data_IF_710551478844
#
_entry.id   IF_710551478844
#
_cell.length_a   1.000
_cell.length_b   1.000
_cell.length_c   1.000
_cell.angle_alpha   90.00
_cell.angle_beta   90.00
_cell.angle_gamma   90.00
#
_symmetry.space_group_name_H-M   'P 1'
#
loop_
_entity.id
_entity.type
_entity.pdbx_description
1 polymer ?
#
# COMPACT_ATOMS: atom_id res chain seq x y z
N UNK A 1 4.25 7.36 -10.39
CA UNK A 1 3.46 6.20 -10.80
C UNK A 1 2.55 6.63 -11.46
N UNK A 2 2.79 5.66 -12.76
CA UNK A 2 1.42 5.63 -13.61
C UNK A 2 0.70 4.67 -14.05
N UNK A 3 -0.69 4.86 -13.95
CA UNK A 3 -2.29 4.33 -13.48
C UNK A 3 -2.31 3.74 -15.34
N UNK A 4 -2.23 2.73 -15.84
CA UNK A 4 -2.17 2.13 -17.01
C UNK A 4 -3.95 2.12 -17.05
N UNK A 5 -4.48 2.44 -17.60
CA UNK A 5 -6.04 1.41 -18.51
C UNK A 5 -6.16 0.58 -18.66
N UNK A 6 -6.66 -0.13 -18.25
CA UNK A 6 -7.19 -1.32 -18.87
C UNK A 6 -7.51 -1.28 -20.25
N UNK A 7 -6.57 -2.48 -20.67
CA UNK A 7 -6.87 -2.38 -22.33
C UNK A 7 -8.53 -2.56 -22.71
N UNK A 8 -8.85 -3.64 -22.08
CA UNK A 8 -9.73 -4.40 -23.28
C UNK A 8 -11.22 -4.30 -21.84
N UNK A 9 -11.53 -2.89 -21.29
CA UNK A 9 -12.50 -2.46 -20.74
C UNK A 9 -13.20 -1.44 -21.81
N UNK A 10 -13.95 -2.44 -22.41
CA UNK A 10 -14.70 -1.62 -23.59
C UNK A 10 -16.39 -2.17 -23.85
N UNK A 11 -17.09 -1.68 -24.27
CA UNK A 11 -18.48 -2.26 -24.59
C UNK A 11 -19.92 -1.70 -24.15
N UNK A 12 -21.26 -1.83 -24.34
CA UNK A 12 -22.19 -1.54 -24.43
C UNK A 12 -22.78 -2.04 -23.00
N UNK A 13 -22.14 -3.37 -22.51
CA UNK A 13 -22.75 -3.98 -21.63
C UNK A 13 -22.03 -3.70 -20.50
N UNK A 14 -20.56 -3.04 -20.85
CA UNK A 14 -19.60 -3.15 -19.53
C UNK A 14 -20.10 -1.30 -19.12
N UNK A 15 -21.05 -0.35 -20.19
CA UNK A 15 -21.61 0.60 -20.04
C UNK A 15 -22.65 0.50 -18.95
N UNK A 16 -23.50 -0.35 -19.75
CA UNK A 16 -24.48 -0.69 -18.32
C UNK A 16 -24.46 -0.78 -17.19
N UNK A 17 -23.57 -1.71 -17.29
CA UNK A 17 -23.29 -2.20 -15.31
C UNK A 17 -22.41 -1.14 -14.95
N UNK A 18 -21.66 0.09 -15.34
CA UNK A 18 -21.15 1.34 -14.26
C UNK A 18 -22.31 1.91 -14.24
N UNK A 19 -23.31 2.41 -15.37
CA UNK A 19 -24.33 3.34 -15.18
C UNK A 19 -25.26 3.01 -14.13
N UNK A 20 -25.85 1.25 -13.86
CA UNK A 20 -26.64 0.72 -12.64
C UNK A 20 -26.35 1.24 -11.14
N UNK A 21 -24.09 0.90 -11.17
CA UNK A 21 -23.33 0.99 -10.27
C UNK A 21 -23.38 2.60 -9.73
N UNK A 22 -23.24 3.41 -10.62
CA UNK A 22 -23.28 5.02 -10.78
C UNK A 22 -25.04 5.51 -10.03
N UNK A 23 -25.83 4.80 -10.17
CA UNK A 23 -27.16 5.16 -9.51
C UNK A 23 -28.17 5.51 -10.90
N UNK A 24 -27.67 5.54 -11.89
CA UNK A 24 -28.59 5.44 -13.51
C UNK A 24 -27.87 6.72 -14.15
N UNK A 25 -28.74 7.00 -15.30
CA UNK A 25 -28.51 7.86 -16.11
C UNK A 25 -28.46 9.11 -15.78
N UNK A 26 -29.23 9.33 -14.84
CA UNK A 26 -29.40 10.97 -14.44
C UNK A 26 -28.26 11.19 -13.59
N UNK A 27 -27.23 10.44 -13.17
CA UNK A 27 -26.23 11.02 -12.48
C UNK A 27 -24.73 10.30 -13.28
N UNK A 28 -24.67 9.56 -14.29
CA UNK A 28 -24.14 9.64 -15.43
C UNK A 28 -23.52 10.62 -16.03
N UNK A 29 -24.87 11.51 -16.91
CA UNK A 29 -24.45 12.66 -17.49
C UNK A 29 -23.89 13.91 -16.74
N UNK A 30 -23.84 13.95 -15.39
CA UNK A 30 -23.14 14.76 -14.51
C UNK A 30 -21.55 14.37 -14.62
N UNK A 31 -21.19 13.42 -14.05
CA UNK A 31 -19.51 12.54 -14.68
C UNK A 31 -19.02 13.53 -15.72
N UNK A 32 -19.86 12.86 -17.08
CA UNK A 32 -19.03 12.74 -18.18
C UNK A 32 -19.30 14.16 -18.69
N UNK A 33 -20.06 15.23 -18.67
CA UNK A 33 -20.47 16.21 -19.18
C UNK A 33 -21.20 16.07 -20.21
N UNK A 34 -21.62 15.33 -19.91
CA UNK A 34 -22.68 15.27 -21.87
C UNK A 34 -24.12 15.36 -21.36
N UNK A 35 -24.97 15.53 -22.35
CA UNK A 35 -26.56 15.15 -22.19
C UNK A 35 -27.03 14.11 -22.24
N UNK A 36 -28.17 14.12 -21.08
CA UNK A 36 -28.73 12.69 -21.20
C UNK A 36 -29.17 11.71 -22.04
N UNK A 37 -29.22 12.65 -23.34
CA UNK A 37 -29.86 12.15 -24.31
C UNK A 37 -28.56 11.41 -25.39
N UNK A 38 -27.35 11.95 -25.01
CA UNK A 38 -26.21 11.01 -25.83
C UNK A 38 -26.26 9.96 -24.93
N UNK A 39 -26.10 9.96 -23.68
CA UNK A 39 -26.02 8.58 -23.08
C UNK A 39 -26.85 7.90 -23.64
N UNK A 40 -28.66 7.93 -23.38
CA UNK A 40 -29.56 6.87 -23.83
C UNK A 40 -29.47 6.57 -25.48
N UNK A 41 -28.65 7.57 -26.21
CA UNK A 41 -27.88 7.04 -27.67
C UNK A 41 -27.14 6.23 -27.90
N UNK A 42 -26.65 6.01 -26.71
CA UNK A 42 -25.08 5.20 -27.12
C UNK A 42 -25.57 3.70 -26.53
N UNK A 43 -26.49 3.78 -25.52
CA UNK A 43 -27.55 2.38 -25.23
C UNK A 43 -28.09 2.15 -26.40
N UNK A 44 -28.51 2.30 -26.78
CA UNK A 44 -29.49 2.49 -27.84
C UNK A 44 -29.19 1.83 -29.33
N UNK A 45 -28.40 2.81 -29.63
CA UNK A 45 -27.07 2.15 -30.89
C UNK A 45 -26.03 1.43 -30.85
N UNK A 46 -26.36 1.05 -29.23
CA UNK A 46 -25.09 0.08 -28.76
C UNK A 46 -23.13 0.74 -29.37
N UNK A 47 -23.04 1.71 -29.76
CA UNK A 47 -21.44 2.13 -30.28
C UNK A 47 -21.25 3.25 -29.64
N UNK A 48 -20.86 2.86 -27.87
CA UNK A 48 -20.25 3.39 -26.88
C UNK A 48 -18.92 3.75 -27.03
N UNK A 49 -18.00 5.44 -27.15
CA UNK A 49 -16.99 5.72 -27.10
C UNK A 49 -16.79 5.00 -26.34
N UNK A 50 -15.18 4.73 -25.89
CA UNK A 50 -14.13 3.88 -24.82
C UNK A 50 -13.62 5.07 -24.39
N UNK A 51 -13.59 6.37 -24.57
CA UNK A 51 -13.10 6.97 -23.48
C UNK A 51 -14.76 7.17 -22.43
N UNK A 52 -15.58 7.06 -22.82
CA UNK A 52 -16.69 7.28 -21.72
C UNK A 52 -16.69 6.08 -21.01
N UNK A 53 -16.44 4.73 -21.38
CA UNK A 53 -16.44 3.88 -20.85
C UNK A 53 -15.51 3.95 -19.55
N UNK A 54 -14.11 4.34 -19.85
CA UNK A 54 -12.84 4.38 -19.00
C UNK A 54 -13.30 5.22 -17.69
N UNK A 55 -13.53 6.40 -18.40
CA UNK A 55 -14.37 7.32 -17.34
C UNK A 55 -15.26 6.81 -16.49
N UNK A 56 -16.14 6.68 -16.62
CA UNK A 56 -17.16 5.64 -15.48
C UNK A 56 -16.50 4.59 -14.55
N UNK A 57 -15.54 3.82 -15.22
CA UNK A 57 -14.90 2.61 -14.76
C UNK A 57 -13.90 3.10 -13.80
N UNK A 58 -13.30 4.80 -13.94
CA UNK A 58 -11.93 5.11 -13.15
C UNK A 58 -13.54 5.51 -11.75
N UNK A 59 -14.60 5.70 -12.20
CA UNK A 59 -15.20 6.72 -10.88
C UNK A 59 -15.84 5.83 -10.36
N UNK A 60 -15.97 4.21 -10.65
CA UNK A 60 -17.21 3.10 -10.32
C UNK A 60 -16.02 2.92 -8.65
N UNK A 61 -16.67 1.80 -8.01
CA UNK A 61 -15.64 0.96 -7.04
C UNK A 61 -14.75 0.00 -7.59
N UNK A 62 -14.79 -0.59 -8.70
CA UNK A 62 -13.83 -1.06 -9.34
C UNK A 62 -12.86 -0.36 -9.60
N UNK A 63 -12.88 0.51 -10.55
CA UNK A 63 -11.58 1.97 -10.46
C UNK A 63 -10.82 1.92 -9.95
N UNK A 64 -11.98 2.38 -8.59
CA UNK A 64 -11.32 3.07 -7.40
C UNK A 64 -10.58 1.84 -6.60
N UNK A 65 -11.16 0.28 -6.91
CA UNK A 65 -10.29 -0.31 -6.05
C UNK A 65 -9.08 -0.98 -6.54
N UNK A 66 -8.99 -0.65 -7.63
CA UNK A 66 -7.92 -1.19 -8.63
C UNK A 66 -6.52 -0.07 -8.23
N UNK A 67 -7.04 1.13 -7.95
CA UNK A 67 -5.94 2.14 -7.71
C UNK A 67 -5.39 1.95 -6.73
N UNK A 68 -6.41 1.47 -5.49
CA UNK A 68 -6.12 1.06 -4.07
C UNK A 68 -5.58 -0.04 -3.74
N UNK A 69 -5.82 -1.28 -4.61
CA UNK A 69 -4.59 -2.30 -4.42
C UNK A 69 -3.39 -1.94 -5.26
N UNK A 70 -3.36 -1.07 -5.95
CA UNK A 70 -2.19 -1.06 -6.88
C UNK A 70 -0.96 -0.02 -5.88
N UNK A 71 -1.39 0.81 -4.91
CA UNK A 71 -1.26 1.76 -4.19
C UNK A 71 -0.57 0.85 -3.08
N UNK A 72 -1.04 0.16 -2.54
CA UNK A 72 -0.76 -0.69 -1.35
C UNK A 72 0.09 -1.66 -2.22
N UNK A 73 0.14 -2.60 -2.94
CA UNK A 73 1.53 -3.14 -3.45
C UNK A 73 2.61 -2.75 -3.42
N UNK A 74 2.79 -1.24 -4.31
CA UNK A 74 3.53 -0.62 -4.52
C UNK A 74 4.63 -0.17 -3.08
N UNK A 75 3.54 0.12 -1.66
CA UNK A 75 4.25 0.64 -1.08
C UNK A 75 4.99 -0.57 -0.20
N UNK A 76 4.10 -1.49 -0.19
CA UNK A 76 4.72 -3.40 0.17
C UNK A 76 5.92 -3.82 -0.32
N UNK A 77 6.12 -3.43 -1.68
CA UNK A 77 7.14 -3.81 -2.65
C UNK A 77 8.66 -2.58 -2.09
N UNK A 78 8.14 -1.31 -2.29
CA UNK A 78 9.09 -0.37 -1.79
C UNK A 78 9.65 -0.75 0.05
N UNK A 79 8.43 -1.12 0.78
CA UNK A 79 9.24 -1.50 2.27
C UNK A 79 9.98 -2.75 2.02
N UNK A 80 9.55 -4.04 1.48
CA UNK A 80 10.60 -4.31 1.39
C UNK A 80 12.01 -4.08 0.55
N UNK A 81 11.91 -3.76 -0.04
CA UNK A 81 13.28 -2.96 -0.83
C UNK A 81 14.30 -1.81 0.36
N UNK A 82 13.56 -1.67 0.99
CA UNK A 82 14.25 -1.42 2.15
C UNK A 82 14.82 -1.74 3.24
N UNK A 83 13.72 -2.28 3.36
CA UNK A 83 13.98 -3.62 4.39
C UNK A 83 15.62 -4.26 4.34
N UNK A 84 15.53 -4.62 2.65
CA UNK A 84 16.69 -5.86 2.67
C UNK A 84 17.75 -4.61 2.23
N UNK A 85 17.76 -3.66 1.74
CA UNK A 85 18.95 -3.03 1.55
C UNK A 85 19.45 -2.32 3.18
N UNK A 86 18.97 -1.87 3.94
CA UNK A 86 18.79 -1.67 5.25
C UNK A 86 20.05 -3.29 5.89
N UNK A 87 19.10 -4.16 5.68
CA UNK A 87 19.63 -5.27 6.40
C UNK A 87 21.17 -5.67 5.53
N UNK A 88 21.55 -5.76 4.45
CA UNK A 88 22.32 -5.85 3.52
C UNK A 88 23.60 -4.65 3.74
N UNK A 89 23.29 -3.64 3.91
CA UNK A 89 24.36 -2.45 4.59
C UNK A 89 24.48 -2.67 5.92
N UNK A 90 23.46 -2.80 7.20
CA UNK A 90 24.36 -3.50 8.44
C UNK A 90 25.41 -4.52 8.32
N UNK A 91 25.08 -6.02 7.44
CA UNK A 91 26.11 -6.98 7.38
C UNK A 91 27.13 -6.38 6.79
N UNK A 92 27.00 -5.42 5.75
CA UNK A 92 28.59 -4.91 4.87
C UNK A 92 29.09 -4.35 6.01
N UNK A 93 28.47 -3.28 6.73
CA UNK A 93 29.10 -2.77 8.13
C UNK A 93 30.09 -3.34 8.76
N UNK A 94 28.88 -4.42 9.70
CA UNK A 94 29.61 -5.07 10.37
C UNK A 94 30.42 -5.81 9.75
N UNK A 95 30.92 -6.46 8.83
CA UNK A 95 31.70 -7.34 8.05
C UNK A 95 33.20 -6.36 8.06
N UNK A 96 33.19 -4.70 7.50
CA UNK A 96 34.09 -3.86 7.24
C UNK A 96 34.63 -3.67 8.53
N UNK A 97 33.17 -3.19 9.47
CA UNK A 97 34.30 -3.31 10.96
C UNK A 97 35.37 -4.08 11.81
N UNK A 98 34.30 -5.44 11.79
CA UNK A 98 35.26 -6.77 11.87
C UNK A 98 36.65 -6.95 11.47
N UNK A 99 36.44 -6.51 10.36
CA UNK A 99 37.94 -6.17 9.22
C UNK A 99 38.96 -5.32 9.78
N UNK A 100 38.47 -3.90 10.10
CA UNK A 100 39.08 -3.15 10.46
C UNK A 100 39.62 -3.26 12.16
N UNK A 101 38.67 -3.90 12.34
CA UNK A 101 39.38 -4.83 14.53
C UNK A 101 40.69 -5.56 14.11
N UNK A 102 40.51 -6.60 12.93
CA UNK A 102 41.76 -7.67 12.69
C UNK A 102 42.66 -6.88 12.30
N UNK A 103 43.03 -5.31 11.80
CA UNK A 103 44.21 -5.16 10.50
C UNK A 103 44.37 -3.54 11.63
N UNK A 104 44.74 -3.69 12.76
CA UNK A 104 45.22 -2.26 13.32
C UNK A 104 46.83 -2.91 12.95
N UNK A 105 47.48 -1.71 12.37
CA UNK A 105 48.92 -1.99 12.04
C UNK A 105 49.74 -2.97 11.13
N UNK A 106 48.70 -3.22 10.18
CA UNK A 106 49.57 -4.18 8.85
C UNK A 106 49.66 -2.84 8.19
N UNK A 107 50.82 -2.61 6.87
CA UNK A 107 51.51 -1.91 6.21
C UNK A 107 50.39 -1.35 5.22
N UNK A 108 49.26 -2.64 4.65
CA UNK A 108 48.80 -2.55 3.49
C UNK A 108 47.40 -2.15 3.93
N UNK A 109 46.82 -1.49 5.13
CA UNK A 109 45.96 -0.49 5.66
C UNK A 109 44.61 -0.29 4.70
N UNK A 110 43.69 -1.00 4.31
CA UNK A 110 42.62 -0.60 3.41
C UNK A 110 42.42 0.93 4.22
N UNK A 111 42.30 2.07 3.10
CA UNK A 111 41.99 3.29 3.03
C UNK A 111 40.36 3.42 3.10
N UNK A 112 39.43 3.70 4.34
CA UNK A 112 38.14 3.84 4.29
C UNK A 112 37.76 5.65 4.26
N UNK A 113 37.73 5.68 3.33
CA UNK A 113 37.01 7.28 3.71
C UNK A 113 35.48 7.57 3.91
N UNK A 114 35.86 8.49 5.03
CA UNK A 114 33.97 8.54 5.90
C UNK A 114 33.08 8.76 4.82
N UNK A 115 32.34 7.83 4.49
CA UNK A 115 31.36 7.93 3.92
C UNK A 115 30.06 9.09 4.29
N UNK A 116 30.01 9.83 3.33
CA UNK A 116 29.02 11.08 3.73
C UNK A 116 28.05 10.95 4.42
N UNK A 117 27.48 11.54 5.55
CA UNK A 117 26.65 11.63 6.52
C UNK A 117 25.63 11.65 5.75
N UNK A 118 24.24 9.83 5.31
CA UNK A 118 23.45 10.68 4.17
C UNK A 118 21.72 10.21 5.05
N UNK A 119 22.35 10.64 6.21
CA UNK A 119 21.22 11.28 6.97
C UNK A 119 20.59 12.46 6.78
N UNK A 120 21.35 13.37 6.25
CA UNK A 120 20.50 14.74 6.00
C UNK A 120 19.77 14.33 4.56
N UNK A 121 20.22 13.41 4.02
CA UNK A 121 19.27 13.59 3.24
C UNK A 121 17.92 12.55 3.12
N UNK A 122 17.41 12.06 4.10
CA UNK A 122 16.27 11.39 4.83
C UNK A 122 15.39 12.46 4.56
N UNK A 123 15.39 13.42 5.18
CA UNK A 123 14.15 15.22 5.05
C UNK A 123 14.05 15.21 3.36
N UNK A 124 13.64 13.93 2.65
CA UNK A 124 12.92 14.02 1.59
C UNK A 124 11.60 14.44 2.34
N UNK A 125 11.41 15.94 1.96
CA UNK A 125 9.77 15.98 1.94
C UNK A 125 8.89 15.58 1.15
N UNK A 126 8.51 14.55 1.62
CA UNK A 126 6.57 14.12 1.43
C UNK A 126 5.81 15.60 1.80
N UNK A 127 6.04 15.98 1.02
CA UNK A 127 5.25 17.14 1.09
C UNK A 127 4.21 16.98 1.84
N UNK A 128 3.54 17.00 2.61
CA UNK A 128 2.61 16.60 3.98
C UNK A 128 1.09 17.46 3.95
N UNK A 129 1.13 18.10 2.39
CA UNK A 129 0.61 19.63 2.32
C UNK A 129 -1.08 18.85 2.15
N UNK A 130 -1.56 17.79 1.44
CA UNK A 130 -2.31 17.35 0.56
C UNK A 130 -2.79 16.34 1.53
N UNK A 131 -4.14 16.31 2.00
CA UNK A 131 -4.84 15.36 2.55
C UNK A 131 -5.13 14.60 3.12
N UNK A 132 -3.42 14.26 4.31
CA UNK A 132 -3.94 12.99 5.07
C UNK A 132 -4.73 13.19 6.33
N UNK A 133 -5.28 11.77 6.43
CA UNK A 133 -7.06 12.45 7.47
C UNK A 133 -5.96 12.43 9.15
N UNK A 134 -6.10 13.07 9.79
CA UNK A 134 -5.68 13.37 10.77
C UNK A 134 -5.46 12.09 11.94
N UNK A 135 -4.44 12.09 12.62
CA UNK A 135 -4.37 10.80 13.02
C UNK A 135 -5.49 10.70 14.24
N UNK A 136 -6.22 10.00 14.28
CA UNK A 136 -7.41 9.73 14.96
C UNK A 136 -6.97 9.79 16.12
N UNK A 137 -8.12 10.52 17.04
CA UNK A 137 -8.05 11.04 18.14
C UNK A 137 -7.77 9.57 19.43
N UNK A 138 -6.62 9.76 20.75
CA UNK A 138 -6.68 8.21 21.27
C UNK A 138 -8.31 8.14 21.76
N UNK A 139 -8.77 6.75 20.79
CA UNK A 139 -10.02 6.18 21.61
C UNK A 139 -9.96 6.46 22.81
N UNK A 140 -11.35 6.92 23.69
CA UNK A 140 -11.52 7.09 25.26
C UNK A 140 -11.26 5.75 25.76
N UNK A 141 -10.74 5.99 26.60
CA UNK A 141 -10.92 4.51 27.27
C UNK A 141 -11.86 3.81 27.91
N UNK A 142 -12.38 2.89 27.57
CA UNK A 142 -13.76 2.33 27.87
C UNK A 142 -13.40 1.86 28.84
N UNK A 143 -13.96 2.01 30.31
CA UNK A 143 -13.79 1.54 31.46
C UNK A 143 -14.15 -0.12 31.37
N UNK A 144 -14.79 -0.61 30.16
CA UNK A 144 -15.54 -1.60 30.28
C UNK A 144 -14.55 -2.86 28.97
N UNK A 145 -13.41 -2.65 29.11
CA UNK A 145 -12.93 -3.83 28.49
C UNK A 145 -12.81 -5.15 29.23
N UNK A 146 -14.09 -5.92 29.29
CA UNK A 146 -14.30 -7.18 29.89
C UNK A 146 -13.57 -8.42 28.76
N UNK A 147 -12.44 -8.74 29.52
CA UNK A 147 -12.30 -9.66 28.66
C UNK A 147 -12.68 -10.52 28.33
N UNK A 148 -12.88 -10.77 26.19
CA UNK A 148 -13.82 -12.04 25.94
C UNK A 148 -13.23 -13.53 26.55
N UNK A 149 -13.86 -14.24 26.77
CA UNK A 149 -14.04 -15.89 27.41
C UNK A 149 -12.41 -16.68 25.58
N UNK A 150 -11.41 -16.59 25.97
CA UNK A 150 -10.65 -16.82 25.56
C UNK A 150 -11.18 -18.65 25.73
N UNK A 151 -10.88 -19.38 24.02
CA UNK A 151 -11.45 -20.09 23.89
C UNK A 151 -10.41 -21.55 24.36
N UNK A 152 -10.91 -22.12 24.88
CA UNK A 152 -10.58 -23.19 25.70
C UNK A 152 -9.28 -23.94 24.98
N UNK A 153 -9.14 -23.75 23.48
CA UNK A 153 -8.23 -24.07 22.43
C UNK A 153 -6.73 -23.30 22.39
N UNK A 154 -7.42 -21.80 22.47
CA UNK A 154 -6.34 -20.64 22.62
C UNK A 154 -5.53 -21.14 23.61
N UNK A 155 -6.33 -21.11 25.30
CA UNK A 155 -5.42 -21.10 26.61
C UNK A 155 -4.80 -22.51 26.44
N UNK A 156 -5.18 -23.76 26.24
CA UNK A 156 -4.08 -24.60 25.74
C UNK A 156 -3.19 -24.16 24.88
N UNK A 157 -3.35 -23.74 24.17
CA UNK A 157 -1.57 -23.20 23.00
C UNK A 157 -1.05 -22.47 23.78
N UNK A 158 -1.47 -21.23 24.89
CA UNK A 158 -0.56 -20.90 25.63
C UNK A 158 0.43 -21.50 26.29
N UNK A 159 -0.55 -22.46 26.90
CA UNK A 159 -0.03 -23.00 28.14
C UNK A 159 1.07 -24.37 27.33
N UNK A 160 1.11 -24.85 26.25
CA UNK A 160 1.97 -25.31 25.63
C UNK A 160 3.42 -24.45 25.44
N UNK A 161 3.08 -23.40 25.04
CA UNK A 161 4.56 -22.21 24.94
C UNK A 161 4.90 -22.01 26.10
N UNK A 162 4.13 -21.83 27.27
CA UNK A 162 5.11 -21.27 28.30
C UNK A 162 5.69 -22.70 29.01
N UNK A 163 5.39 -23.74 28.65
CA UNK A 163 6.12 -24.79 28.95
C UNK A 163 7.65 -24.69 28.09
N UNK A 164 7.55 -24.55 26.95
CA UNK A 164 8.69 -24.76 26.13
C UNK A 164 9.66 -23.96 26.20
N UNK A 165 8.87 -22.23 26.25
CA UNK A 165 9.62 -21.37 26.83
C UNK A 165 10.75 -21.77 28.05
N UNK A 166 9.96 -22.56 29.42
CA UNK A 166 10.62 -22.65 30.55
C UNK A 166 11.61 -24.07 30.35
N UNK A 167 11.53 -24.96 29.72
CA UNK A 167 12.31 -25.54 29.13
C UNK A 167 13.50 -25.14 28.32
N UNK A 168 13.70 -24.47 27.73
CA UNK A 168 14.66 -23.56 27.13
C UNK A 168 15.46 -22.76 28.06
N UNK A 169 14.93 -22.57 29.00
CA UNK A 169 15.88 -21.47 29.66
C UNK A 169 17.06 -22.40 30.94
N UNK A 170 16.44 -24.04 30.82
CA UNK A 170 17.30 -25.02 31.77
C UNK A 170 18.01 -25.25 31.13
#
# INVERSE_FOLDING_TARGET
MFFHAPHNIYGPQLLRMFIDELGGVKHVHKYLGVTERSVLRWLDTGRVPRAAVLALFWESKWGRSHIFTDQVNEIRMLYQQLCLVREQYQKAKDIITGLRAMHVGSANEPVFDELPNLSFALNVAFNLGDGLPMPLPPAPSNPDTTTAPVSSRAAKAMHALDRTRAAARR
#
